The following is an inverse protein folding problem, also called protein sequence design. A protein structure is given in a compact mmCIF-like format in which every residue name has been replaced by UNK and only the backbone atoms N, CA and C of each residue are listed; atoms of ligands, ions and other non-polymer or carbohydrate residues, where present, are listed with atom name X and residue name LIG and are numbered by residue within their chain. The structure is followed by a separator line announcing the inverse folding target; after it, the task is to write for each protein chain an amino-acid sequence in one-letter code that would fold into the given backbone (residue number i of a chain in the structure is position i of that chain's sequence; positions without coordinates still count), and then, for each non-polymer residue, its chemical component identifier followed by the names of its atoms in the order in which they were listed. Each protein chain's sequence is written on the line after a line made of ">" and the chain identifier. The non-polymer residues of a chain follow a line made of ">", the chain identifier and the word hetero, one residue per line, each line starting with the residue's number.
data_IF_293676758656
#
_entry.id   IF_293676758656
#
_cell.length_a   1.000
_cell.length_b   1.000
_cell.length_c   1.000
_cell.angle_alpha   90.00
_cell.angle_beta   90.00
_cell.angle_gamma   90.00
#
_symmetry.space_group_name_H-M   'P 1'
#
loop_
_entity.id
_entity.type
_entity.pdbx_description
1 polymer ?
#
# COMPACT_ATOMS: atom_id res chain seq x y z
N UNK A 1 -14.97 -3.94 27.49
CA UNK A 1 -15.01 -3.28 26.13
C UNK A 1 -16.24 -3.16 25.34
N UNK A 2 -16.53 -2.33 24.91
CA UNK A 2 -17.38 -2.29 23.69
C UNK A 2 -16.47 -2.26 22.63
N UNK A 3 -16.97 -3.30 21.92
CA UNK A 3 -16.38 -3.96 20.46
C UNK A 3 -17.15 -3.31 19.43
N UNK A 4 -16.41 -2.44 18.52
CA UNK A 4 -17.28 -1.56 17.42
C UNK A 4 -18.11 -1.65 16.39
N UNK A 5 -17.72 -3.50 16.16
CA UNK A 5 -18.15 -4.76 15.23
C UNK A 5 -17.40 -4.27 13.75
N UNK A 6 -16.72 -3.24 13.56
CA UNK A 6 -16.31 -2.87 12.64
C UNK A 6 -14.80 -3.75 11.91
N UNK A 7 -14.61 -3.74 10.78
CA UNK A 7 -13.67 -4.91 10.51
C UNK A 7 -12.67 -4.10 10.39
N UNK A 8 -11.09 -4.43 10.50
CA UNK A 8 -10.05 -4.04 10.39
C UNK A 8 -9.53 -4.07 8.91
N UNK A 9 -9.48 -2.72 8.47
CA UNK A 9 -8.99 -2.60 7.23
C UNK A 9 -7.79 -2.51 6.50
N UNK A 10 -6.49 -3.48 6.34
CA UNK A 10 -5.48 -2.90 5.83
C UNK A 10 -4.63 -1.93 5.08
N UNK A 11 -3.75 -1.14 5.41
CA UNK A 11 -3.74 -0.23 4.63
C UNK A 11 -3.18 -0.83 2.89
N UNK A 12 -2.85 -1.95 2.61
CA UNK A 12 -2.15 -3.06 1.69
C UNK A 12 -3.67 -3.55 1.17
N UNK A 13 -4.69 -3.50 1.77
CA UNK A 13 -6.34 -3.54 1.13
C UNK A 13 -6.17 -2.54 0.20
N UNK A 14 -6.52 -0.99 0.82
CA UNK A 14 -6.03 -0.21 -0.04
C UNK A 14 -5.52 -0.16 -1.25
N UNK A 15 -4.22 -0.10 -0.87
CA UNK A 15 -3.08 0.22 -1.64
C UNK A 15 -3.43 -0.72 -3.05
N UNK A 16 -3.86 -1.49 -2.79
CA UNK A 16 -4.22 -2.71 -4.04
C UNK A 16 -5.41 -2.67 -4.83
N UNK A 17 -6.80 -1.98 -3.90
CA UNK A 17 -7.78 -2.36 -4.54
C UNK A 17 -8.26 -0.85 -4.93
N UNK A 18 -7.52 0.09 -4.85
CA UNK A 18 -7.83 1.46 -5.01
C UNK A 18 -7.04 2.41 -5.73
N UNK A 19 -5.02 1.96 -5.92
CA UNK A 19 -4.37 2.46 -6.36
C UNK A 19 -3.90 1.21 -7.51
N UNK A 20 -3.60 0.00 -7.04
CA UNK A 20 -2.65 -1.00 -7.96
C UNK A 20 -3.36 -0.88 -8.94
N UNK A 21 -5.02 -1.82 -8.76
CA UNK A 21 -5.56 -2.45 -9.59
C UNK A 21 -6.26 -1.10 -10.96
N UNK A 22 -7.24 -0.49 -10.47
CA UNK A 22 -7.65 0.61 -11.30
C UNK A 22 -6.54 1.56 -12.16
N UNK A 23 -5.43 1.44 -11.64
CA UNK A 23 -4.43 2.12 -12.71
C UNK A 23 -4.42 1.22 -13.95
N UNK A 24 -3.78 2.63 -15.21
CA UNK A 24 -3.75 2.28 -16.71
C UNK A 24 -2.80 2.58 -17.17
N UNK A 25 -1.51 1.18 -17.73
CA UNK A 25 -2.29 0.30 -17.14
C UNK A 25 -2.10 -0.61 -15.79
N UNK A 26 -2.58 -1.60 -15.62
CA UNK A 26 -2.64 -1.83 -13.62
C UNK A 26 -1.12 -1.98 -13.15
N UNK A 27 -1.02 -2.27 -12.41
CA UNK A 27 -0.04 -2.00 -11.71
C UNK A 27 0.28 -3.30 -10.92
N UNK A 28 1.23 -4.05 -11.18
CA UNK A 28 1.78 -5.20 -10.41
C UNK A 28 2.84 -4.72 -9.31
N UNK A 29 3.33 -5.73 -8.28
CA UNK A 29 3.73 -5.52 -7.28
C UNK A 29 5.38 -4.92 -7.55
N UNK A 30 5.49 -5.76 -8.51
CA UNK A 30 7.51 -5.60 -8.95
C UNK A 30 7.46 -4.46 -9.77
N UNK A 31 6.43 -3.92 -10.44
CA UNK A 31 6.57 -2.24 -11.31
C UNK A 31 6.72 -1.50 -9.89
N UNK A 32 5.67 -1.33 -9.08
CA UNK A 32 5.44 -0.85 -7.82
C UNK A 32 6.50 -0.46 -6.88
N UNK A 33 7.60 -1.93 -7.09
CA UNK A 33 8.58 -1.98 -6.13
C UNK A 33 9.80 -1.37 -6.76
N UNK A 34 9.53 -1.62 -8.22
CA UNK A 34 10.71 -0.82 -9.29
C UNK A 34 10.53 0.91 -8.60
N UNK A 35 9.62 1.30 -8.83
CA UNK A 35 8.90 2.60 -9.02
C UNK A 35 9.18 3.54 -7.48
N UNK A 36 9.15 2.76 -6.75
CA UNK A 36 9.25 2.87 -5.31
C UNK A 36 11.22 2.76 -4.76
N UNK A 37 11.60 1.95 -5.68
CA UNK A 37 13.55 1.46 -5.28
C UNK A 37 13.12 0.67 -3.85
N UNK A 38 12.20 -0.02 -3.82
CA UNK A 38 11.94 -1.34 -2.73
C UNK A 38 12.05 -2.76 -3.30
N UNK A 39 12.96 -3.66 -2.18
CA UNK A 39 12.38 -4.99 -2.52
C UNK A 39 11.69 -5.30 -2.76
N UNK A 40 10.85 -6.38 -3.90
CA UNK A 40 9.71 -6.40 -4.47
C UNK A 40 8.88 -7.57 -3.20
N UNK A 41 9.59 -8.28 -2.68
CA UNK A 41 8.94 -8.92 -1.50
C UNK A 41 8.57 -7.87 0.03
N UNK A 42 8.76 -6.44 -0.35
CA UNK A 42 8.24 -5.40 0.51
C UNK A 42 6.71 -5.28 0.45
N UNK A 43 6.18 -4.93 -1.08
CA UNK A 43 4.85 -4.72 -1.29
C UNK A 43 4.45 -5.44 -1.54
N UNK A 44 5.00 -7.40 -1.69
CA UNK A 44 3.69 -8.33 -1.71
C UNK A 44 3.59 -8.12 -0.35
N UNK A 45 4.28 -8.56 0.33
CA UNK A 45 3.93 -8.74 2.07
C UNK A 45 3.09 -7.59 2.68
N UNK A 46 2.91 -6.13 2.38
CA UNK A 46 1.73 -5.14 2.51
C UNK A 46 0.45 -5.75 1.89
N UNK A 47 0.52 -6.21 0.64
CA UNK A 47 -0.53 -5.68 -0.36
C UNK A 47 -1.51 -7.64 0.53
N UNK A 48 -0.79 -8.37 0.84
CA UNK A 48 -1.20 -9.58 1.64
C UNK A 48 -1.39 -9.61 2.76
N UNK A 49 -1.63 -8.27 3.48
CA UNK A 49 -1.72 -8.09 5.03
C UNK A 49 -0.69 -8.68 6.01
N UNK A 50 0.57 -8.69 5.78
CA UNK A 50 1.50 -9.37 6.23
C UNK A 50 2.24 -8.55 6.72
N UNK A 51 2.71 -7.42 6.44
CA UNK A 51 3.67 -6.34 6.80
C UNK A 51 2.49 -4.81 6.61
N UNK A 52 2.73 -4.07 7.79
CA UNK A 52 2.47 -2.68 7.94
C UNK A 52 3.46 -1.85 7.13
N UNK A 53 2.35 -0.52 6.85
CA UNK A 53 3.23 0.50 5.80
C UNK A 53 4.43 1.33 7.13
N UNK A 54 5.50 1.51 7.05
CA UNK A 54 6.35 2.06 7.59
C UNK A 54 6.69 3.58 6.94
N UNK A 55 7.17 4.28 7.96
CA UNK A 55 7.44 6.02 7.40
C UNK A 55 8.09 6.07 5.76
N UNK A 56 8.84 5.21 5.99
CA UNK A 56 9.77 5.43 4.45
C UNK A 56 9.00 5.21 3.29
N UNK A 57 8.22 3.61 3.49
CA UNK A 57 6.90 3.09 2.45
C UNK A 57 5.87 4.28 2.17
N UNK A 58 5.53 5.23 3.33
CA UNK A 58 4.32 6.19 3.28
C UNK A 58 4.62 6.98 2.63
N UNK A 59 6.34 7.71 2.51
CA UNK A 59 6.57 9.10 1.87
C UNK A 59 6.70 8.20 0.34
N UNK A 60 6.92 7.30 0.39
CA UNK A 60 7.51 7.13 -0.75
C UNK A 60 6.73 6.36 -1.80
N UNK A 61 5.06 6.05 -1.44
CA UNK A 61 3.61 6.01 -1.72
C UNK A 61 2.87 7.19 -2.40
N UNK A 62 3.23 7.95 -1.63
CA UNK A 62 2.75 9.44 -1.39
C UNK A 62 3.09 10.09 -2.54
N UNK A 63 4.53 10.21 -2.96
CA UNK A 63 4.97 10.99 -4.07
C UNK A 63 4.88 10.21 -5.19
N UNK A 64 4.84 8.87 -4.96
CA UNK A 64 4.61 8.05 -6.28
C UNK A 64 3.05 8.28 -7.11
N UNK A 65 1.78 8.13 -5.93
CA UNK A 65 0.29 8.37 -6.47
C UNK A 65 -0.13 9.22 -6.04
N UNK A 66 0.76 10.35 -5.72
CA UNK A 66 0.05 11.77 -5.76
C UNK A 66 -0.69 11.93 -4.09
N UNK A 67 -0.70 11.81 -3.27
CA UNK A 67 -1.20 11.68 -1.93
C UNK A 67 -0.43 12.34 -0.39
N UNK A 68 -0.74 12.34 0.56
CA UNK A 68 0.10 12.67 1.64
C UNK A 68 0.50 11.41 2.53
N UNK A 69 2.01 11.07 3.27
CA UNK A 69 2.23 10.44 3.92
C UNK A 69 1.67 9.74 5.35
N UNK A 70 0.75 10.55 5.71
CA UNK A 70 -0.37 10.52 7.00
C UNK A 70 -1.23 9.64 6.02
N UNK A 71 -2.02 9.76 5.00
CA UNK A 71 -2.81 8.76 4.09
C UNK A 71 -2.66 7.35 4.58
N UNK A 72 -1.41 6.87 4.25
CA UNK A 72 -0.70 5.51 4.48
C UNK A 72 -0.33 5.28 5.38
#
# INVERSE_FOLDING_TARGET
>A
MIKNGMRPVHPGEILFEEFMKPAEPSINANMLAKALEVPANRITAIIKGQRGITGDTAVRLATFFNTTAEFW
#
